data_IF_315220507539
#
_entry.id   IF_315220507539
#
_cell.length_a   1.000
_cell.length_b   1.000
_cell.length_c   1.000
_cell.angle_alpha   90.00
_cell.angle_beta   90.00
_cell.angle_gamma   90.00
#
_symmetry.space_group_name_H-M   'P 1'
#
loop_
_entity.id
_entity.type
_entity.pdbx_description
1 polymer ?
#
# COMPACT_ATOMS: atom_id res chain seq x y z
N UNK A 1 27.97 14.11 -11.72
CA UNK A 1 28.21 12.48 -11.76
C UNK A 1 29.70 11.88 -11.33
N UNK A 2 29.13 10.76 -10.74
CA UNK A 2 30.80 9.84 -10.38
C UNK A 2 31.12 9.69 -11.97
N UNK A 3 32.65 9.36 -12.28
CA UNK A 3 33.42 9.36 -13.47
C UNK A 3 32.92 7.68 -13.58
N UNK A 4 32.63 7.42 -15.10
CA UNK A 4 32.31 6.36 -15.51
C UNK A 4 33.53 5.16 -15.03
N UNK A 5 34.72 5.59 -14.60
CA UNK A 5 35.54 3.72 -14.14
C UNK A 5 34.92 4.09 -12.39
N UNK A 6 34.64 5.07 -11.82
CA UNK A 6 34.38 4.31 -10.82
C UNK A 6 32.89 3.80 -10.44
N UNK A 7 32.11 3.99 -11.29
CA UNK A 7 31.16 3.85 -12.05
C UNK A 7 30.87 2.25 -12.12
N UNK A 8 31.62 1.70 -12.72
CA UNK A 8 31.75 0.69 -13.24
C UNK A 8 32.70 -0.29 -12.33
N UNK A 9 33.97 0.43 -11.36
CA UNK A 9 34.39 -0.68 -10.21
C UNK A 9 32.86 -1.15 -9.34
N UNK A 10 32.49 -0.14 -9.00
CA UNK A 10 31.08 -0.57 -8.13
C UNK A 10 30.37 -1.08 -7.79
N UNK A 11 30.09 -1.27 -9.95
CA UNK A 11 29.10 -2.24 -10.70
C UNK A 11 30.02 -3.88 -10.55
N UNK A 12 30.63 -3.96 -11.09
CA UNK A 12 31.72 -4.92 -11.00
C UNK A 12 31.55 -5.56 -9.53
N UNK A 13 32.27 -4.36 -8.20
CA UNK A 13 32.61 -5.18 -6.98
C UNK A 13 30.73 -5.50 -6.72
N UNK A 14 29.84 -5.19 -6.75
CA UNK A 14 28.42 -5.26 -6.27
C UNK A 14 27.84 -6.94 -7.29
N UNK A 15 28.49 -7.15 -8.24
CA UNK A 15 28.65 -9.05 -8.65
C UNK A 15 29.21 -9.79 -7.54
N UNK A 16 30.13 -9.11 -7.49
CA UNK A 16 31.33 -9.70 -6.14
C UNK A 16 30.83 -11.28 -4.79
N UNK A 17 31.39 -12.26 -4.43
CA UNK A 17 31.43 -12.72 -3.08
C UNK A 17 31.68 -12.14 -1.90
N UNK A 18 32.33 -10.77 -1.89
CA UNK A 18 32.74 -10.09 -0.84
C UNK A 18 31.20 -8.79 -0.83
N UNK A 19 31.11 -8.50 -1.96
CA UNK A 19 29.57 -7.70 -1.73
C UNK A 19 28.12 -9.00 -1.39
N UNK A 20 28.04 -9.99 -1.52
CA UNK A 20 27.10 -10.94 -1.47
C UNK A 20 27.08 -11.14 0.28
N UNK A 21 28.30 -11.41 1.07
CA UNK A 21 28.50 -11.82 2.14
C UNK A 21 28.09 -10.80 3.36
N UNK A 22 28.33 -9.38 2.72
CA UNK A 22 28.05 -7.84 3.29
C UNK A 22 26.55 -7.53 3.01
N UNK A 23 26.02 -7.76 1.56
CA UNK A 23 24.60 -7.81 1.52
C UNK A 23 23.43 -8.51 2.39
N UNK A 24 23.85 -9.67 2.72
CA UNK A 24 23.41 -10.70 3.66
C UNK A 24 23.38 -10.62 4.87
N UNK A 25 24.60 -9.86 5.67
CA UNK A 25 24.70 -9.46 6.63
C UNK A 25 23.72 -8.44 7.48
N UNK A 26 22.68 -7.59 6.11
CA UNK A 26 22.12 -6.93 6.68
C UNK A 26 21.13 -6.97 7.34
N UNK A 27 21.18 -6.31 8.69
CA UNK A 27 19.74 -6.63 9.76
C UNK A 27 18.93 -5.69 9.47
N UNK A 28 18.91 -4.36 9.13
CA UNK A 28 17.65 -3.50 8.97
C UNK A 28 17.41 -2.80 8.00
N UNK A 29 18.48 -2.95 6.95
CA UNK A 29 17.90 -2.04 5.50
C UNK A 29 17.39 -3.22 4.67
N UNK A 30 16.13 -3.28 4.22
CA UNK A 30 15.79 -3.80 3.17
C UNK A 30 15.70 -3.01 1.34
N UNK A 31 16.30 -3.71 0.49
CA UNK A 31 16.19 -3.50 -0.46
C UNK A 31 15.19 -4.08 -1.47
N UNK A 32 14.48 -3.67 -2.40
CA UNK A 32 13.30 -4.19 -3.82
C UNK A 32 12.48 -5.14 -2.52
N UNK A 33 11.96 -4.99 -2.01
CA UNK A 33 11.11 -5.91 -0.99
C UNK A 33 10.03 -6.91 -1.92
N UNK A 34 9.89 -8.10 -1.84
CA UNK A 34 9.18 -9.07 -2.51
C UNK A 34 7.82 -9.27 -1.96
N UNK A 35 7.77 -8.44 -0.90
CA UNK A 35 5.99 -8.46 -0.61
C UNK A 35 4.85 -7.02 -0.43
N UNK A 36 4.00 -7.04 -0.53
CA UNK A 36 3.17 -5.72 0.04
C UNK A 36 2.68 -5.52 1.57
N UNK A 37 2.14 -4.72 2.14
CA UNK A 37 1.54 -4.66 3.37
C UNK A 37 0.08 -5.39 3.28
N UNK A 38 -0.35 -5.62 4.37
CA UNK A 38 -1.69 -6.27 4.71
C UNK A 38 -2.72 -5.70 4.08
N UNK A 39 -3.31 -4.51 3.92
CA UNK A 39 -4.42 -4.16 3.65
C UNK A 39 -4.88 -4.45 2.10
N UNK A 40 -3.88 -4.03 1.07
CA UNK A 40 -4.42 -4.48 0.00
C UNK A 40 -4.36 -6.33 -0.43
N UNK A 41 -3.97 -7.25 0.85
CA UNK A 41 -4.80 -8.04 0.70
C UNK A 41 -6.38 -8.27 1.15
N UNK A 42 -6.75 -7.58 1.96
CA UNK A 42 -8.05 -7.66 2.23
C UNK A 42 -8.75 -6.53 2.01
N UNK A 43 -8.04 -5.44 1.24
CA UNK A 43 -9.34 -4.90 -0.46
C UNK A 43 -9.63 -5.85 -1.44
N UNK A 44 -8.44 -6.41 -1.88
CA UNK A 44 -8.40 -7.86 -2.80
C UNK A 44 -9.52 -8.78 -2.57
N UNK A 45 -9.36 -9.23 -1.25
CA UNK A 45 -10.51 -10.40 -0.38
C UNK A 45 -12.00 -9.69 -0.44
N UNK A 46 -12.01 -8.28 -0.44
CA UNK A 46 -13.06 -7.79 0.02
C UNK A 46 -14.30 -7.56 -1.33
N UNK A 47 -13.68 -7.28 -2.53
CA UNK A 47 -13.64 -7.93 -4.05
C UNK A 47 -14.32 -8.94 -4.43
N UNK A 48 -13.71 -9.51 -3.67
CA UNK A 48 -14.71 -10.79 -3.71
C UNK A 48 -15.99 -11.40 -3.26
N UNK A 49 -16.26 -10.97 -2.59
CA UNK A 49 -17.71 -10.57 -2.20
C UNK A 49 -19.14 -9.56 -2.72
N UNK A 50 -20.28 -10.39 -3.39
CA UNK A 50 -21.73 -9.81 -3.91
C UNK A 50 -21.76 -8.36 -3.16
N UNK A 51 -21.77 -7.26 -3.92
CA UNK A 51 -22.28 -6.21 -3.69
C UNK A 51 -21.37 -5.31 -2.26
N UNK A 52 -19.99 -5.52 -2.20
CA UNK A 52 -18.91 -5.48 -1.37
C UNK A 52 -18.09 -4.09 -1.93
N UNK A 53 -17.98 -3.17 -0.68
CA UNK A 53 -17.38 -2.03 -1.06
C UNK A 53 -16.33 -2.31 0.02
N UNK A 54 -14.99 -2.43 -0.15
CA UNK A 54 -13.85 -2.16 0.44
C UNK A 54 -13.50 -1.23 1.36
N UNK A 55 -13.27 -0.73 2.50
CA UNK A 55 -12.95 -0.09 3.21
C UNK A 55 -12.32 0.14 4.04
N UNK A 56 -10.85 0.67 3.93
CA UNK A 56 -10.08 1.20 4.64
C UNK A 56 -9.97 2.26 5.88
N UNK A 57 -10.57 2.10 7.17
CA UNK A 57 -9.91 3.08 7.80
C UNK A 57 -8.56 3.59 8.44
N UNK A 58 -8.53 4.51 8.29
CA UNK A 58 -7.08 5.46 8.18
C UNK A 58 -6.70 6.30 7.56
N UNK A 59 -5.36 6.56 6.70
CA UNK A 59 -5.23 7.20 5.46
C UNK A 59 -5.60 7.14 4.43
N UNK A 60 -5.80 7.92 3.29
CA UNK A 60 -6.63 7.89 1.91
C UNK A 60 -5.12 7.28 1.13
N UNK A 61 -3.76 7.90 1.66
CA UNK A 61 -2.86 7.47 0.70
C UNK A 61 -2.88 6.19 0.44
N UNK A 62 -3.37 5.47 1.60
CA UNK A 62 -2.90 3.85 1.82
C UNK A 62 -4.15 3.40 -0.04
N UNK A 63 -5.37 3.89 0.60
CA UNK A 63 -6.02 2.95 -0.74
C UNK A 63 -5.88 3.58 -2.30
N UNK A 64 -5.29 4.91 -2.43
CA UNK A 64 -4.75 5.53 -3.87
C UNK A 64 -3.84 4.30 -4.20
N UNK A 65 -2.92 3.76 -3.24
CA UNK A 65 -1.57 2.62 -3.69
C UNK A 65 -2.71 1.84 -4.05
N UNK A 66 -3.16 0.68 -3.13
CA UNK A 66 -3.72 0.09 -3.20
C UNK A 66 -4.30 -0.34 -4.14
N UNK A 67 -5.72 0.96 -4.96
CA UNK A 67 -6.33 0.85 -5.92
C UNK A 67 -5.11 0.71 -7.37
N UNK A 68 -4.65 1.55 -7.39
CA UNK A 68 -3.57 2.01 -8.55
C UNK A 68 -2.57 0.17 -8.96
N UNK A 69 -2.04 -0.29 -7.63
CA UNK A 69 -1.40 -1.84 -7.82
C UNK A 69 -2.11 -2.71 -8.10
N UNK A 70 -3.24 -2.98 -7.73
CA UNK A 70 -4.52 -3.92 -8.25
C UNK A 70 -4.69 -3.18 -9.66
N UNK A 71 -5.29 -2.43 -10.05
CA UNK A 71 -5.68 -1.37 -11.31
C UNK A 71 -4.60 -1.64 -12.13
N UNK A 72 -3.08 -1.97 -11.97
CA UNK A 72 -2.08 -1.96 -13.14
C UNK A 72 -1.92 -3.20 -13.54
N UNK A 73 -2.18 -4.50 -12.79
CA UNK A 73 -1.90 -5.64 -12.48
C UNK A 73 -3.29 -6.36 -13.85
N UNK A 74 -4.58 -5.93 -13.01
CA UNK A 74 -5.49 -6.78 -13.13
C UNK A 74 -5.90 -5.81 -14.94
N UNK A 75 -5.55 -4.60 -14.88
CA UNK A 75 -6.10 -3.82 -16.25
C UNK A 75 -7.39 -3.65 -16.00
N UNK A 76 -8.07 -3.31 -14.45
CA UNK A 76 -9.38 -3.12 -13.89
C UNK A 76 -9.99 -2.14 -13.21
N UNK A 77 -10.65 -1.05 -13.37
CA UNK A 77 -11.19 -0.39 -12.00
C UNK A 77 -11.06 -1.63 -10.96
N UNK A 78 -10.68 -0.95 -10.03
CA UNK A 78 -10.29 -2.09 -8.26
C UNK A 78 -10.84 -0.54 -7.29
N UNK A 79 -12.22 -0.35 -6.89
CA UNK A 79 -13.32 0.01 -5.88
C UNK A 79 -13.02 -0.08 -4.71
N UNK A 80 -12.50 1.04 -3.85
CA UNK A 80 -12.10 1.03 -2.58
C UNK A 80 -12.42 2.48 -1.91
N UNK A 81 -12.54 2.75 -0.78
CA UNK A 81 -12.89 3.86 -0.30
C UNK A 81 -11.90 3.91 1.31
N UNK A 82 -11.50 5.60 1.67
CA UNK A 82 -10.95 5.88 2.86
C UNK A 82 -11.54 6.27 3.84
N UNK A 83 -11.39 7.03 5.44
CA UNK A 83 -12.38 7.56 5.98
C UNK A 83 -11.64 8.47 6.17
N UNK A 84 -10.09 8.78 5.63
CA UNK A 84 -9.32 9.75 5.02
C UNK A 84 -8.95 10.76 6.73
N UNK A 85 -8.60 9.90 7.85
CA UNK A 85 -8.00 10.35 8.90
C UNK A 85 -6.85 11.18 8.72
N UNK A 86 -6.95 12.23 9.07
CA UNK A 86 -5.60 13.57 8.78
C UNK A 86 -5.23 13.54 10.29
N UNK A 87 -3.91 14.32 10.88
CA UNK A 87 -3.12 14.52 11.87
C UNK A 87 -4.43 14.36 13.19
N UNK A 88 -5.39 15.31 12.72
CA UNK A 88 -6.05 15.34 14.08
C UNK A 88 -6.76 14.22 14.67
N UNK A 89 -6.80 13.35 13.83
CA UNK A 89 -7.56 11.68 14.58
C UNK A 89 -5.94 11.12 15.06
N UNK A 90 -4.64 11.78 15.11
CA UNK A 90 -3.95 11.50 16.43
C UNK A 90 -3.94 11.73 17.53
N UNK A 91 -4.82 12.95 17.66
CA UNK A 91 -5.04 13.24 19.26
C UNK A 91 -6.67 12.78 19.88
N UNK A 92 -7.65 12.61 18.89
CA UNK A 92 -9.09 12.56 19.03
C UNK A 92 -9.59 10.76 18.54
N UNK A 93 -8.47 10.15 17.96
CA UNK A 93 -8.99 8.85 17.73
C UNK A 93 -9.40 9.44 16.39
N UNK A 94 -10.00 7.69 15.68
CA UNK A 94 -10.89 8.43 14.20
C UNK A 94 -12.07 7.57 14.12
N UNK A 95 -12.97 7.77 15.34
CA UNK A 95 -14.12 7.68 15.43
C UNK A 95 -15.45 8.54 14.70
N UNK A 96 -14.92 9.29 14.53
CA UNK A 96 -15.71 10.76 13.94
C UNK A 96 -15.76 10.49 12.24
N UNK A 97 -14.30 9.87 11.90
CA UNK A 97 -14.02 9.42 10.34
C UNK A 97 -14.50 8.12 9.93
N UNK A 98 -14.78 7.35 11.06
CA UNK A 98 -15.45 6.24 11.09
C UNK A 98 -17.11 6.28 10.54
N UNK A 99 -17.67 6.95 11.42
CA UNK A 99 -19.26 7.17 11.65
C UNK A 99 -19.68 7.74 9.90
N UNK A 100 -18.98 9.11 9.87
CA UNK A 100 -18.86 9.64 8.78
C UNK A 100 -18.59 9.14 7.61
N UNK A 101 -17.37 8.23 7.22
CA UNK A 101 -17.31 7.50 6.37
C UNK A 101 -18.43 6.82 5.91
N UNK A 102 -18.71 6.30 6.88
CA UNK A 102 -19.53 4.92 6.77
C UNK A 102 -20.73 5.26 5.91
N UNK A 103 -21.59 6.40 6.34
CA UNK A 103 -22.68 6.75 6.31
C UNK A 103 -22.58 7.51 4.59
N UNK A 104 -21.57 8.16 4.29
CA UNK A 104 -21.22 9.17 2.98
C UNK A 104 -20.95 7.63 1.99
N UNK A 105 -20.19 6.42 2.03
CA UNK A 105 -19.84 4.60 1.76
C UNK A 105 -21.40 4.94 1.09
N UNK A 106 -21.71 5.00 1.88
CA UNK A 106 -23.74 4.14 1.95
C UNK A 106 -24.09 4.78 1.20
N UNK A 107 -24.47 6.05 1.42
CA UNK A 107 -25.30 7.04 0.56
C UNK A 107 -24.80 7.09 -0.83
N UNK A 108 -23.45 7.20 -1.10
CA UNK A 108 -22.79 7.57 -2.52
C UNK A 108 -22.85 6.16 -3.78
N UNK A 109 -22.39 5.30 -2.94
CA UNK A 109 -22.61 3.68 -3.79
C UNK A 109 -23.32 2.77 -2.94
N UNK A 110 -24.22 2.72 -2.44
CA UNK A 110 -25.32 1.85 -1.74
C UNK A 110 -24.67 0.44 -2.18
N UNK A 111 -23.87 -0.37 -1.30
CA UNK A 111 -23.67 -1.03 -1.01
C UNK A 111 -24.07 -1.99 -0.15
N UNK A 112 -24.22 -3.71 -0.83
CA UNK A 112 -25.07 -4.10 0.40
C UNK A 112 -23.75 -4.91 1.08
N UNK A 113 -22.64 -4.92 1.71
CA UNK A 113 -21.80 -4.84 2.89
C UNK A 113 -20.56 -3.77 2.41
N UNK A 114 -20.19 -3.53 3.35
CA UNK A 114 -19.17 -2.49 4.02
C UNK A 114 -17.61 -3.39 4.73
N UNK A 115 -16.91 -3.57 4.09
CA UNK A 115 -15.76 -4.96 4.27
C UNK A 115 -14.32 -4.28 4.55
#
# INVERSE_FOLDING_TARGET
>A
AHPPEEVERVSEWTKSWDYREKNFAREALTVNPAKGCQPVGAMFAALGFEGTLPFVQGSQGCVAYFRTHLSRHYKEPCSAVSSSMTEDAAVFGGLNNMIEGMQVSYQLYKPKMIA
#
